data_IF_927410583624
#
_entry.id   IF_927410583624
#
_cell.length_a   1.000
_cell.length_b   1.000
_cell.length_c   1.000
_cell.angle_alpha   90.00
_cell.angle_beta   90.00
_cell.angle_gamma   90.00
#
_symmetry.space_group_name_H-M   'P 1'
#
loop_
_entity.id
_entity.type
_entity.pdbx_description
1 polymer ?
#
# COMPACT_ATOMS: atom_id res chain seq x y z
N UNK A 1 -26.05 -10.23 27.33
CA UNK A 1 -25.78 -9.46 25.96
C UNK A 1 -27.00 -9.84 25.27
N UNK A 2 -28.17 -9.31 24.58
CA UNK A 2 -29.26 -9.87 24.03
C UNK A 2 -28.69 -9.91 22.48
N UNK A 3 -29.01 -11.08 21.60
CA UNK A 3 -28.41 -11.50 20.45
C UNK A 3 -28.77 -10.24 19.75
N UNK A 4 -29.60 -9.25 19.52
CA UNK A 4 -29.80 -7.66 18.95
C UNK A 4 -28.70 -7.36 18.85
N UNK A 5 -27.81 -6.96 20.30
CA UNK A 5 -27.43 -6.10 20.93
C UNK A 5 -26.00 -6.59 20.06
N UNK A 6 -25.72 -7.94 19.64
CA UNK A 6 -24.37 -8.50 18.88
C UNK A 6 -24.62 -8.08 17.51
N UNK A 7 -25.81 -8.55 17.12
CA UNK A 7 -25.84 -8.10 15.55
C UNK A 7 -25.62 -6.51 15.19
N UNK A 8 -26.00 -5.75 16.27
CA UNK A 8 -25.57 -3.97 15.92
C UNK A 8 -24.20 -3.99 16.00
N UNK A 9 -23.46 -4.37 16.98
CA UNK A 9 -22.22 -4.73 16.84
C UNK A 9 -21.31 -5.25 15.68
N UNK A 10 -22.00 -6.45 14.95
CA UNK A 10 -21.32 -6.92 14.05
C UNK A 10 -21.59 -5.77 12.86
N UNK A 11 -22.64 -5.39 12.68
CA UNK A 11 -23.12 -4.40 11.61
C UNK A 11 -22.56 -3.40 11.89
N UNK A 12 -21.71 -2.87 12.86
CA UNK A 12 -21.27 -1.21 13.00
C UNK A 12 -19.73 -1.99 12.20
N UNK A 13 -19.51 -2.78 13.07
CA UNK A 13 -17.46 -3.26 12.71
C UNK A 13 -17.90 -3.77 11.13
N UNK A 14 -18.50 -4.09 10.39
CA UNK A 14 -18.88 -4.68 9.02
C UNK A 14 -18.57 -2.84 8.28
N UNK A 15 -19.35 -1.89 8.80
CA UNK A 15 -19.77 -1.00 7.72
C UNK A 15 -18.43 -0.04 8.20
N UNK A 16 -17.25 0.15 8.94
CA UNK A 16 -16.52 0.27 9.83
C UNK A 16 -14.97 -0.16 8.35
N UNK A 17 -14.90 -1.29 8.27
CA UNK A 17 -14.18 -1.49 7.14
C UNK A 17 -14.51 -1.87 5.71
N UNK A 18 -15.62 -1.57 5.71
CA UNK A 18 -16.18 -1.36 4.56
C UNK A 18 -15.76 0.03 3.90
N UNK A 19 -15.37 0.86 4.47
CA UNK A 19 -14.99 2.01 4.22
C UNK A 19 -13.77 2.15 4.16
N UNK A 20 -12.87 0.99 4.75
CA UNK A 20 -11.34 0.84 4.82
C UNK A 20 -11.02 0.79 3.51
N UNK A 21 -10.97 2.10 2.23
CA UNK A 21 -10.07 2.28 1.10
C UNK A 21 -8.57 1.62 1.37
N UNK A 22 -8.53 0.54 0.27
CA UNK A 22 -6.97 0.01 0.77
C UNK A 22 -6.28 1.52 0.31
N UNK A 23 -5.58 1.80 0.95
CA UNK A 23 -4.76 2.97 0.60
C UNK A 23 -3.55 2.60 0.32
N UNK A 24 -3.47 2.81 -1.38
CA UNK A 24 -2.11 2.07 -1.89
C UNK A 24 -1.04 2.62 -1.58
N UNK A 25 -0.41 2.20 -0.77
CA UNK A 25 1.10 3.07 -0.50
C UNK A 25 1.13 3.90 -1.63
N UNK A 26 1.33 5.39 -1.64
CA UNK A 26 2.06 5.84 -2.71
C UNK A 26 3.00 5.84 -3.32
N UNK A 27 4.01 5.83 -4.38
CA UNK A 27 5.10 5.50 -4.56
C UNK A 27 6.43 6.25 -3.53
N UNK A 28 5.94 7.11 -3.39
CA UNK A 28 6.80 7.50 -1.94
C UNK A 28 6.61 6.81 -1.06
N UNK A 29 6.01 6.30 -0.13
CA UNK A 29 5.75 5.59 1.04
C UNK A 29 6.72 4.13 0.60
N UNK A 30 6.88 3.78 -0.43
CA UNK A 30 7.16 2.61 -0.78
C UNK A 30 9.14 2.72 -1.15
N UNK A 31 9.39 3.79 -1.63
CA UNK A 31 10.36 4.00 -1.72
C UNK A 31 11.45 4.01 -0.63
N UNK A 32 10.94 4.99 0.32
CA UNK A 32 11.28 6.11 1.46
C UNK A 32 11.27 4.68 2.76
N UNK A 33 10.36 4.02 2.61
CA UNK A 33 10.55 3.12 3.26
C UNK A 33 11.70 1.71 3.17
N UNK A 34 12.20 1.02 1.70
CA UNK A 34 12.75 1.01 1.27
C UNK A 34 14.31 1.56 1.46
N UNK A 35 14.63 2.78 1.03
CA UNK A 35 15.80 3.13 1.54
C UNK A 35 16.54 3.23 2.83
N UNK A 36 15.34 3.70 3.60
CA UNK A 36 15.78 3.46 5.08
C UNK A 36 16.55 2.19 5.62
N UNK A 37 16.81 0.96 4.55
CA UNK A 37 17.34 -0.04 4.81
C UNK A 37 18.98 0.14 4.29
N UNK A 38 19.11 1.11 3.20
CA UNK A 38 19.84 1.71 2.71
C UNK A 38 21.23 1.89 3.29
N UNK A 39 21.14 2.26 4.33
CA UNK A 39 22.24 2.98 4.97
C UNK A 39 23.55 2.25 5.44
N UNK A 40 24.84 2.59 4.56
CA UNK A 40 25.88 1.36 4.73
C UNK A 40 27.44 2.45 4.22
N UNK A 41 28.28 2.25 5.40
CA UNK A 41 29.35 3.38 5.18
C UNK A 41 30.02 2.75 3.87
N UNK A 42 29.64 1.78 2.96
CA UNK A 42 30.29 1.76 1.42
C UNK A 42 29.42 2.42 0.21
N UNK A 43 29.21 3.29 -0.21
CA UNK A 43 28.63 4.24 -0.41
C UNK A 43 28.15 3.39 -2.34
N UNK A 44 28.81 2.39 -2.96
CA UNK A 44 29.13 1.48 -3.80
C UNK A 44 27.53 0.60 -3.22
N UNK A 45 27.54 -0.22 -2.50
CA UNK A 45 26.63 -0.88 -1.32
C UNK A 45 25.42 0.13 -1.42
N UNK A 46 25.22 1.61 -1.12
CA UNK A 46 24.06 2.11 -0.71
C UNK A 46 23.87 2.67 -2.26
N UNK A 47 24.46 2.98 -3.21
CA UNK A 47 23.64 3.11 -4.26
C UNK A 47 22.68 2.12 -5.16
N UNK A 48 23.36 0.85 -5.19
CA UNK A 48 23.23 -0.77 -5.44
C UNK A 48 21.71 -0.69 -4.45
N UNK A 49 21.57 -0.55 -3.45
CA UNK A 49 20.52 -0.80 -2.24
C UNK A 49 19.32 0.52 -2.85
N UNK A 50 19.70 1.67 -3.31
CA UNK A 50 18.85 2.53 -4.10
C UNK A 50 18.18 2.39 -5.33
N UNK A 51 19.12 1.58 -6.07
CA UNK A 51 18.49 1.02 -7.74
C UNK A 51 17.68 0.05 -7.46
N UNK A 52 17.72 -0.86 -6.00
CA UNK A 52 16.62 -1.75 -6.56
C UNK A 52 15.74 -1.41 -5.34
N UNK A 53 15.83 -0.42 -4.94
CA UNK A 53 14.08 0.19 -3.98
C UNK A 53 13.50 1.16 -5.95
N UNK A 54 14.05 1.61 -6.56
CA UNK A 54 13.56 2.01 -7.14
C UNK A 54 12.47 1.11 -8.61
N UNK A 55 13.73 -0.03 -8.82
CA UNK A 55 12.84 -1.07 -9.47
C UNK A 55 11.41 -1.67 -8.79
N UNK A 56 11.66 -1.92 -7.14
CA UNK A 56 10.97 -2.61 -6.62
C UNK A 56 9.47 -1.95 -6.99
N UNK A 57 9.66 0.01 -6.01
CA UNK A 57 8.50 0.27 -6.04
C UNK A 57 8.15 0.77 -7.33
N UNK A 58 8.79 0.81 -8.41
CA UNK A 58 8.48 1.27 -9.80
C UNK A 58 7.76 0.04 -10.45
N UNK A 59 7.61 -1.05 -9.82
CA UNK A 59 6.92 -2.44 -10.47
C UNK A 59 5.37 -2.51 -9.52
N UNK A 60 5.33 -2.39 -8.52
CA UNK A 60 4.52 -1.83 -7.70
C UNK A 60 3.38 -0.81 -8.24
N UNK A 61 3.66 0.14 -9.31
CA UNK A 61 2.65 1.11 -9.79
C UNK A 61 2.65 0.57 -11.15
N UNK A 62 3.45 0.13 -12.01
CA UNK A 62 2.83 -1.39 -12.88
C UNK A 62 1.80 -2.26 -12.72
N UNK A 63 1.72 -2.62 -11.47
CA UNK A 63 1.04 -3.73 -11.30
C UNK A 63 -0.68 -2.87 -10.26
N UNK A 64 -0.47 -1.94 -9.64
CA UNK A 64 -1.89 -1.29 -9.14
C UNK A 64 -2.11 -0.66 -10.47
N UNK A 65 -1.58 -0.20 -11.70
CA UNK A 65 -2.48 0.48 -12.77
C UNK A 65 -3.05 -0.54 -13.32
N UNK A 66 -2.30 -1.61 -13.89
CA UNK A 66 -3.20 -2.66 -14.38
C UNK A 66 -4.44 -3.72 -13.51
N UNK A 67 -4.59 -3.50 -12.31
CA UNK A 67 -5.82 -3.31 -11.37
C UNK A 67 -6.34 -2.34 -11.63
N UNK A 68 -6.13 -1.29 -11.38
CA UNK A 68 -7.26 -0.45 -11.91
C UNK A 68 -7.56 0.08 -13.06
N UNK A 69 -7.49 -0.84 -13.96
CA UNK A 69 -7.07 -0.78 -15.62
C UNK A 69 -8.53 -1.83 -15.93
N UNK A 70 -8.66 -2.99 -14.98
CA UNK A 70 -9.66 -4.05 -14.80
C UNK A 70 -11.05 -3.43 -13.91
N UNK A 71 -10.36 -2.22 -13.11
CA UNK A 71 -11.86 -2.05 -12.38
C UNK A 71 -12.87 -0.79 -12.54
N UNK A 72 -12.70 0.10 -13.80
CA UNK A 72 -13.14 0.87 -14.61
C UNK A 72 -13.77 2.26 -13.49
N UNK A 73 -12.48 2.63 -12.90
CA UNK A 73 -12.62 3.80 -12.52
C UNK A 73 -11.74 4.90 -12.90
N UNK A 74 -11.82 5.50 -13.70
CA UNK A 74 -11.12 6.70 -13.87
C UNK A 74 -11.71 7.26 -13.49
N UNK A 75 -11.02 9.04 -12.85
CA UNK A 75 -11.43 10.15 -13.20
C UNK A 75 -11.08 11.38 -11.80
N UNK A 76 -10.61 12.39 -12.13
CA UNK A 76 -9.72 12.76 -13.13
C UNK A 76 -8.39 13.67 -12.26
#
# INVERSE_FOLDING_TARGET
MEKKTLVGFALLFLAFFANFQSISSDAFDCYDACSTGCVNPDTRLMARCDRKCSIRCSADLKTSEQLGKISGLGHP
#
